data_IF_348781249315
#
_entry.id   IF_348781249315
#
_cell.length_a   1.000
_cell.length_b   1.000
_cell.length_c   1.000
_cell.angle_alpha   90.00
_cell.angle_beta   90.00
_cell.angle_gamma   90.00
#
_symmetry.space_group_name_H-M   'P 1'
#
loop_
_entity.id
_entity.type
_entity.pdbx_description
1 polymer ?
#
# COMPACT_ATOMS: atom_id res chain seq x y z
N UNK A 1 -5.47 3.87 7.16
CA UNK A 1 -5.67 2.30 7.26
C UNK A 1 -6.87 2.43 8.70
N UNK A 2 -8.20 1.74 8.21
CA UNK A 2 -8.99 1.75 9.70
C UNK A 2 -9.17 0.26 10.11
N UNK A 3 -8.51 -0.10 10.84
CA UNK A 3 -8.52 -1.70 10.96
C UNK A 3 -9.97 -1.61 11.54
N UNK A 4 -11.08 -2.88 10.95
CA UNK A 4 -12.26 -2.79 11.74
C UNK A 4 -12.68 -4.44 12.21
N UNK A 5 -11.41 -4.86 12.98
CA UNK A 5 -11.73 -6.02 13.42
C UNK A 5 -12.57 -6.59 14.48
N UNK A 6 -13.13 -5.20 15.25
CA UNK A 6 -14.07 -5.25 15.81
C UNK A 6 -15.60 -5.44 15.42
N UNK A 7 -15.81 -5.24 13.90
CA UNK A 7 -16.58 -5.42 13.49
C UNK A 7 -16.63 -7.17 12.50
N UNK A 8 -15.17 -7.37 12.16
CA UNK A 8 -15.50 -8.47 11.20
C UNK A 8 -15.33 -10.07 12.14
N UNK A 9 -14.82 -9.27 13.12
CA UNK A 9 -14.64 -10.71 14.25
C UNK A 9 -16.02 -10.65 14.75
N UNK A 10 -16.91 -9.76 15.11
CA UNK A 10 -18.09 -10.00 15.61
C UNK A 10 -19.07 -10.54 14.12
N UNK A 11 -18.82 -10.65 13.09
CA UNK A 11 -19.63 -11.23 11.53
C UNK A 11 -19.05 -12.70 11.49
N UNK A 12 -17.74 -12.72 12.08
CA UNK A 12 -17.13 -14.03 11.62
C UNK A 12 -17.87 -15.17 12.98
N UNK A 13 -18.10 -14.99 14.23
CA UNK A 13 -18.58 -15.07 15.60
C UNK A 13 -20.52 -15.75 14.66
N UNK A 14 -20.77 -14.94 14.30
CA UNK A 14 -22.26 -15.00 14.51
C UNK A 14 -22.37 -15.95 13.12
N UNK A 15 -21.37 -15.94 12.51
CA UNK A 15 -21.40 -16.28 11.17
C UNK A 15 -21.11 -17.91 11.47
N UNK A 16 -20.70 -17.76 12.45
CA UNK A 16 -20.01 -19.69 12.62
C UNK A 16 -21.17 -20.02 13.54
N UNK A 17 -21.93 -19.06 14.22
CA UNK A 17 -23.29 -19.23 15.17
C UNK A 17 -22.60 -19.77 16.73
N UNK A 18 -21.37 -19.06 16.94
CA UNK A 18 -20.71 -18.97 18.72
C UNK A 18 -20.95 -18.60 19.19
N UNK A 19 -20.73 -18.23 20.61
CA UNK A 19 -21.14 -17.25 21.40
C UNK A 19 -19.65 -17.17 21.97
N UNK A 20 -19.73 -16.00 22.40
CA UNK A 20 -18.45 -14.96 22.62
C UNK A 20 -17.71 -16.30 24.28
N UNK A 21 -18.57 -16.83 25.02
CA UNK A 21 -17.59 -17.55 25.96
C UNK A 21 -17.44 -18.89 25.03
N UNK A 22 -18.20 -19.71 24.05
CA UNK A 22 -17.29 -20.82 23.29
C UNK A 22 -16.11 -20.44 22.58
N UNK A 23 -16.18 -19.19 21.91
CA UNK A 23 -14.83 -18.26 21.25
C UNK A 23 -13.60 -18.44 22.63
N UNK A 24 -13.96 -17.94 23.96
CA UNK A 24 -13.04 -17.45 25.01
C UNK A 24 -12.50 -18.92 25.22
N UNK A 25 -13.43 -19.89 25.51
CA UNK A 25 -12.83 -21.24 25.84
C UNK A 25 -11.68 -21.67 25.14
N UNK A 26 -12.27 -21.53 23.46
CA UNK A 26 -11.54 -22.03 22.85
C UNK A 26 -9.97 -21.54 22.56
N UNK A 27 -9.81 -20.24 22.88
CA UNK A 27 -8.61 -19.19 22.69
C UNK A 27 -7.78 -19.56 24.16
N UNK A 28 -8.84 -19.99 25.87
CA UNK A 28 -8.36 -19.77 26.67
C UNK A 28 -8.09 -18.79 27.25
N UNK A 29 -8.83 -17.47 27.24
CA UNK A 29 -9.21 -16.17 27.57
C UNK A 29 -10.63 -16.23 28.57
N UNK A 30 -10.95 -15.02 28.76
CA UNK A 30 -12.14 -15.00 29.19
C UNK A 30 -13.39 -14.02 28.31
N UNK A 31 -14.46 -14.59 28.53
CA UNK A 31 -16.16 -14.19 27.63
C UNK A 31 -15.68 -12.60 27.60
N UNK A 32 -15.20 -11.62 28.21
CA UNK A 32 -15.00 -10.26 28.83
C UNK A 32 -14.23 -9.66 27.89
N UNK A 33 -12.81 -10.74 27.55
CA UNK A 33 -11.84 -10.09 26.79
C UNK A 33 -12.17 -9.89 25.24
N UNK A 34 -13.05 -11.16 24.69
CA UNK A 34 -14.10 -11.09 23.40
C UNK A 34 -14.82 -9.87 23.38
N UNK A 35 -15.72 -9.71 24.30
CA UNK A 35 -16.81 -8.40 24.53
C UNK A 35 -16.18 -7.50 24.17
N UNK A 36 -14.86 -7.05 25.21
CA UNK A 36 -13.92 -5.82 24.97
C UNK A 36 -13.76 -5.53 23.44
N UNK A 37 -13.00 -6.94 22.62
CA UNK A 37 -12.79 -6.60 21.31
C UNK A 37 -13.87 -6.58 20.18
N UNK A 38 -14.70 -6.99 20.34
CA UNK A 38 -16.09 -6.63 19.77
C UNK A 38 -16.58 -5.57 19.81
N UNK A 39 -16.53 -4.64 21.07
CA UNK A 39 -16.91 -3.59 20.99
C UNK A 39 -15.94 -2.42 20.95
N UNK A 40 -14.68 -2.96 20.24
CA UNK A 40 -13.41 -2.32 20.17
C UNK A 40 -12.74 -1.14 21.02
N UNK A 41 -12.59 -1.87 22.44
CA UNK A 41 -12.08 -1.12 23.95
C UNK A 41 -11.53 -1.68 23.97
N UNK A 42 -10.76 -2.50 22.96
CA UNK A 42 -9.46 -3.28 23.04
C UNK A 42 -9.30 -4.21 21.79
N UNK A 43 -7.78 -4.56 21.97
CA UNK A 43 -7.40 -5.78 20.49
C UNK A 43 -7.09 -6.84 21.13
N UNK A 44 -6.93 -8.34 20.80
CA UNK A 44 -6.22 -9.46 21.08
C UNK A 44 -4.47 -9.13 20.95
N UNK A 45 -4.21 -9.90 22.12
CA UNK A 45 -2.58 -10.34 21.67
C UNK A 45 -2.30 -10.61 20.73
N UNK A 46 -1.04 -9.40 19.85
CA UNK A 46 -0.98 -10.44 18.65
C UNK A 46 -0.31 -11.99 18.23
N UNK A 47 -0.11 -12.50 19.53
CA UNK A 47 0.09 -13.84 19.21
C UNK A 47 -1.26 -14.81 19.45
N UNK A 48 -2.62 -14.23 19.94
CA UNK A 48 -3.79 -14.64 19.67
C UNK A 48 -4.35 -14.50 18.19
N UNK A 49 -4.05 -13.62 17.33
CA UNK A 49 -4.41 -13.47 15.96
C UNK A 49 -4.50 -14.68 14.80
N UNK A 50 -3.17 -15.31 14.96
CA UNK A 50 -3.32 -16.74 13.98
C UNK A 50 -4.37 -17.53 14.87
N UNK A 51 -4.56 -17.76 16.26
CA UNK A 51 -5.45 -18.66 16.27
C UNK A 51 -6.97 -18.56 16.52
N UNK A 52 -7.22 -17.50 16.05
CA UNK A 52 -8.53 -16.45 15.98
C UNK A 52 -8.87 -17.21 14.22
N UNK A 53 -7.54 -16.58 13.94
CA UNK A 53 -7.79 -16.52 12.41
C UNK A 53 -8.08 -18.03 11.40
N UNK A 54 -7.36 -19.24 12.33
CA UNK A 54 -7.53 -20.63 11.83
C UNK A 54 -8.22 -20.83 12.50
N UNK A 55 -9.40 -20.42 13.93
CA UNK A 55 -10.48 -20.86 14.22
C UNK A 55 -11.95 -20.42 13.38
N UNK A 56 -11.63 -19.03 12.93
CA UNK A 56 -12.31 -19.30 11.86
C UNK A 56 -12.02 -19.20 10.54
N UNK A 57 -10.91 -19.75 9.98
CA UNK A 57 -11.27 -19.99 8.41
C UNK A 57 -10.83 -19.09 7.42
N UNK A 58 -10.16 -17.87 8.22
CA UNK A 58 -9.94 -16.74 7.39
C UNK A 58 -8.36 -16.04 7.75
N UNK A 59 -7.88 -15.32 6.84
CA UNK A 59 -6.55 -14.68 7.43
C UNK A 59 -6.85 -13.96 8.10
N UNK A 60 -5.15 -13.34 8.71
CA UNK A 60 -4.68 -12.47 9.65
C UNK A 60 -5.29 -11.31 9.06
N UNK A 61 -5.30 -10.78 7.91
CA UNK A 61 -5.42 -9.92 7.22
C UNK A 61 -7.39 -9.30 7.04
N UNK A 62 -8.06 -10.69 6.57
CA UNK A 62 -9.18 -10.67 6.34
C UNK A 62 -10.06 -10.53 7.74
N UNK A 63 -9.34 -10.84 9.02
CA UNK A 63 -9.54 -10.80 10.15
C UNK A 63 -9.57 -9.59 11.05
N UNK A 64 -8.82 -8.97 11.02
CA UNK A 64 -8.32 -7.45 11.15
C UNK A 64 -8.78 -6.66 9.83
N UNK A 65 -9.55 -6.97 9.03
CA UNK A 65 -10.86 -6.12 7.96
C UNK A 65 -9.50 -5.38 6.76
N UNK A 66 -8.66 -6.04 6.80
CA UNK A 66 -8.18 -5.71 5.95
C UNK A 66 -8.29 -6.55 4.34
N UNK A 67 -8.94 -5.41 3.38
CA UNK A 67 -9.69 -5.61 2.72
C UNK A 67 -9.10 -5.48 1.17
N UNK A 68 -8.31 -6.07 0.55
CA UNK A 68 -6.99 -6.31 -0.27
C UNK A 68 -8.10 -5.73 -1.78
N UNK A 69 -9.08 -6.04 -1.91
CA UNK A 69 -10.08 -5.33 -3.15
C UNK A 69 -10.70 -4.34 -2.78
N UNK A 70 -10.60 -3.85 -1.87
CA UNK A 70 -10.87 -2.31 -1.72
C UNK A 70 -9.73 -1.37 -1.68
N UNK A 71 -8.42 -1.80 -1.57
CA UNK A 71 -6.93 -1.37 -1.38
C UNK A 71 -6.81 -1.38 -3.05
N UNK A 72 -7.34 -2.08 -3.79
CA UNK A 72 -6.42 -2.44 -4.91
C UNK A 72 -7.61 -1.59 -5.96
N UNK A 73 -9.09 -1.06 -5.28
CA UNK A 73 -10.06 -0.18 -6.28
C UNK A 73 -9.63 1.17 -5.75
N UNK A 74 -8.83 1.30 -4.56
CA UNK A 74 -8.22 2.78 -3.95
C UNK A 74 -6.93 3.40 -5.10
N UNK A 75 -6.37 1.99 -5.28
CA UNK A 75 -5.25 2.28 -6.07
C UNK A 75 -5.84 2.71 -7.32
N UNK A 76 -6.34 1.91 -8.05
CA UNK A 76 -6.64 2.10 -9.36
C UNK A 76 -7.60 3.55 -9.53
N UNK A 77 -8.19 3.85 -8.61
CA UNK A 77 -8.78 5.09 -8.88
C UNK A 77 -7.66 6.27 -8.87
N UNK A 78 -6.88 6.05 -7.99
CA UNK A 78 -5.35 6.69 -7.81
C UNK A 78 -4.71 7.02 -9.55
N UNK A 79 -4.38 6.06 -9.76
CA UNK A 79 -3.83 5.44 -11.11
C UNK A 79 -4.68 6.44 -12.38
N UNK A 80 -6.30 6.08 -12.07
CA UNK A 80 -7.01 6.72 -13.32
C UNK A 80 -6.98 8.57 -12.94
N UNK A 81 -7.07 8.88 -12.11
CA UNK A 81 -6.71 10.26 -11.20
C UNK A 81 -5.63 10.83 -12.11
N UNK A 82 -4.49 9.98 -11.89
CA UNK A 82 -2.94 10.69 -12.29
C UNK A 82 -2.89 10.53 -13.69
N UNK A 83 -3.75 9.51 -14.14
CA UNK A 83 -3.81 9.86 -15.82
C UNK A 83 -4.41 10.96 -16.83
N UNK A 84 -5.53 11.07 -15.71
CA UNK A 84 -6.34 12.42 -16.21
C UNK A 84 -5.57 13.47 -16.23
N UNK A 85 -4.51 13.89 -14.93
CA UNK A 85 -4.17 14.85 -14.74
C UNK A 85 -3.21 14.92 -15.37
N UNK A 86 -1.94 14.17 -15.93
CA UNK A 86 -1.43 13.86 -17.14
C UNK A 86 -1.55 14.50 -18.20
N UNK A 87 -3.01 13.67 -18.83
CA UNK A 87 -3.27 14.47 -20.10
C UNK A 87 -4.05 15.78 -20.10
N UNK A 88 -4.19 16.23 -18.72
CA UNK A 88 -4.15 18.03 -18.84
C UNK A 88 -3.06 18.70 -18.81
N UNK A 89 -1.57 18.10 -18.40
CA UNK A 89 -0.29 18.66 -18.14
C UNK A 89 -0.21 19.11 -17.08
N UNK A 90 -1.09 18.96 -15.81
CA UNK A 90 -1.41 19.55 -14.14
C UNK A 90 -0.23 18.83 -13.92
N UNK A 91 1.00 18.99 -14.18
CA UNK A 91 2.18 18.16 -13.63
C UNK A 91 2.20 18.51 -11.93
N UNK A 92 1.87 19.89 -11.61
CA UNK A 92 1.99 19.78 -10.07
C UNK A 92 1.00 18.73 -8.96
N UNK A 93 -0.12 18.93 -9.27
CA UNK A 93 -0.96 18.04 -9.02
C UNK A 93 -0.72 16.65 -9.32
N UNK A 94 -0.59 16.13 -10.26
CA UNK A 94 -0.02 15.12 -10.43
C UNK A 94 0.77 14.42 -9.44
N UNK A 95 2.04 14.97 -9.08
CA UNK A 95 3.20 15.24 -8.37
C UNK A 95 2.51 14.66 -7.33
N UNK A 96 1.77 16.13 -7.11
CA UNK A 96 0.86 15.58 -4.88
C UNK A 96 0.18 14.54 -5.17
N UNK A 97 -0.67 14.33 -5.95
CA UNK A 97 -1.38 13.06 -5.96
C UNK A 97 -0.87 11.80 -5.44
N UNK A 98 0.46 11.93 -6.35
CA UNK A 98 1.51 10.63 -6.43
C UNK A 98 2.11 10.42 -4.78
N UNK A 99 2.48 11.92 -4.42
CA UNK A 99 3.20 11.77 -3.22
C UNK A 99 2.27 11.37 -2.15
N UNK A 100 0.98 11.40 -2.43
CA UNK A 100 -0.51 11.39 -1.20
C UNK A 100 -0.16 9.86 -1.39
N UNK A 101 -0.24 9.39 -2.56
CA UNK A 101 -0.65 7.96 -2.59
C UNK A 101 0.79 7.07 -1.83
N UNK A 102 2.01 7.21 -2.16
CA UNK A 102 3.10 6.94 -1.71
C UNK A 102 3.23 7.22 -0.03
N UNK A 103 2.35 8.08 0.83
CA UNK A 103 2.31 8.07 1.80
C UNK A 103 1.38 6.83 2.39
N UNK A 104 0.68 6.96 1.89
CA UNK A 104 -0.44 5.98 1.75
C UNK A 104 -0.30 4.81 1.76
N UNK A 105 0.36 4.15 0.80
CA UNK A 105 0.72 2.71 0.11
C UNK A 105 2.58 2.86 0.05
N UNK A 106 3.53 3.26 0.55
CA UNK A 106 4.52 3.06 0.24
C UNK A 106 5.08 2.07 0.21
N UNK A 107 4.75 0.66 -0.51
CA UNK A 107 4.98 -0.69 -0.54
C UNK A 107 4.28 -1.10 -1.99
N UNK A 108 3.35 -0.39 -1.90
CA UNK A 108 2.66 -0.97 -3.46
C UNK A 108 3.55 -0.45 -4.59
N UNK A 109 3.95 -1.18 -5.42
CA UNK A 109 4.92 -1.41 -6.57
C UNK A 109 4.39 -0.60 -8.14
N UNK A 110 2.98 -0.32 -7.88
CA UNK A 110 2.08 0.31 -9.30
C UNK A 110 2.13 1.98 -8.31
N UNK A 111 2.16 2.14 -7.36
CA UNK A 111 1.97 3.49 -6.40
C UNK A 111 3.66 4.25 -6.41
N UNK A 112 4.57 3.45 -6.37
CA UNK A 112 5.88 3.95 -6.43
C UNK A 112 6.52 3.95 -7.97
N UNK A 113 5.86 2.85 -8.83
CA UNK A 113 5.90 3.41 -10.52
C UNK A 113 5.28 5.10 -10.75
N UNK A 114 4.11 4.98 -10.12
CA UNK A 114 3.26 6.12 -10.39
C UNK A 114 4.16 7.39 -10.18
N UNK A 115 4.49 7.50 -8.47
CA UNK A 115 5.58 8.66 -8.03
C UNK A 115 6.79 8.60 -9.25
N UNK A 116 7.64 7.25 -9.38
CA UNK A 116 8.57 7.45 -10.35
C UNK A 116 8.29 8.14 -12.11
N UNK A 117 7.08 8.17 -11.96
CA UNK A 117 6.85 8.85 -13.47
C UNK A 117 6.07 9.99 -13.15
N UNK A 118 5.66 10.70 -12.05
CA UNK A 118 5.54 11.58 -11.88
C UNK A 118 6.78 12.66 -11.80
N UNK A 119 7.88 12.29 -10.82
CA UNK A 119 8.99 12.89 -10.69
C UNK A 119 9.43 12.96 -12.12
N UNK A 120 9.55 12.43 -12.85
CA UNK A 120 10.06 12.30 -14.62
C UNK A 120 10.08 13.45 -15.25
N UNK A 121 8.26 13.43 -15.27
CA UNK A 121 7.36 14.47 -16.35
C UNK A 121 7.44 15.96 -15.24
N UNK A 122 8.17 16.36 -14.68
CA UNK A 122 8.77 17.47 -13.72
C UNK A 122 9.45 18.20 -14.80
N UNK A 123 8.68 19.44 -15.34
CA UNK A 123 9.34 20.26 -16.56
C UNK A 123 10.75 21.55 -15.97
N UNK A 124 11.40 20.47 -15.11
CA UNK A 124 12.01 21.71 -14.46
C UNK A 124 13.59 20.72 -15.11
N UNK A 125 14.04 20.45 -16.41
CA UNK A 125 14.85 19.61 -16.75
C UNK A 125 15.94 20.56 -17.43
N UNK A 126 17.57 20.14 -16.48
CA UNK A 126 17.67 19.02 -16.34
C UNK A 126 17.30 18.68 -14.30
N UNK A 127 17.12 17.51 -14.27
CA UNK A 127 16.55 17.48 -12.91
C UNK A 127 17.89 17.84 -11.77
N UNK A 128 17.46 18.10 -10.51
CA UNK A 128 18.10 17.95 -9.96
C UNK A 128 18.72 16.67 -9.41
N UNK A 129 19.62 16.62 -8.42
CA UNK A 129 20.35 15.34 -8.25
C UNK A 129 19.67 14.64 -7.24
N UNK A 130 19.10 15.04 -6.53
CA UNK A 130 18.45 14.46 -5.37
C UNK A 130 17.01 13.82 -5.84
N UNK A 131 16.63 14.34 -6.80
CA UNK A 131 15.39 13.96 -7.82
C UNK A 131 16.36 12.60 -8.76
N UNK A 132 17.01 12.65 -8.93
CA UNK A 132 17.70 11.61 -10.00
C UNK A 132 17.65 10.32 -9.46
N UNK A 133 18.04 10.76 -7.90
CA UNK A 133 19.00 9.51 -6.74
C UNK A 133 17.36 9.36 -6.44
N UNK A 134 16.14 9.80 -6.12
CA UNK A 134 15.41 9.66 -5.58
C UNK A 134 14.49 8.69 -6.52
N UNK A 135 14.78 9.27 -7.97
CA UNK A 135 14.10 8.18 -9.27
C UNK A 135 14.80 6.67 -9.14
N UNK A 136 15.89 6.69 -9.13
CA UNK A 136 17.08 5.53 -8.81
C UNK A 136 16.24 4.52 -7.92
N UNK A 137 16.47 5.38 -6.90
CA UNK A 137 16.13 4.64 -5.45
C UNK A 137 14.62 3.80 -5.44
N UNK A 138 13.26 4.64 -6.45
CA UNK A 138 12.48 3.81 -6.43
C UNK A 138 12.05 3.00 -7.60
N UNK A 139 12.81 2.79 -8.47
CA UNK A 139 13.11 2.22 -9.41
C UNK A 139 13.86 0.99 -8.98
N UNK A 140 14.64 0.78 -8.58
CA UNK A 140 15.16 -0.42 -7.92
C UNK A 140 14.38 -1.14 -6.81
N UNK A 141 13.91 -0.71 -5.94
CA UNK A 141 12.98 -0.91 -5.09
C UNK A 141 11.87 -1.69 -5.95
N UNK A 142 11.12 -1.54 -7.17
CA UNK A 142 10.25 -2.03 -8.49
C UNK A 142 10.81 -2.95 -8.54
N UNK A 143 12.16 -2.96 -9.02
CA UNK A 143 12.90 -4.22 -9.75
C UNK A 143 13.34 -5.20 -8.30
N UNK A 144 13.17 -4.85 -7.29
CA UNK A 144 13.56 -5.72 -6.41
C UNK A 144 12.20 -6.89 -5.89
N UNK A 145 11.22 -5.47 -5.51
CA UNK A 145 9.87 -6.17 -4.98
C UNK A 145 8.49 -6.65 -6.04
N UNK A 146 8.90 -6.35 -6.93
CA UNK A 146 7.75 -6.21 -7.85
C UNK A 146 7.90 -7.92 -8.50
N UNK A 147 7.03 -8.65 -8.50
CA UNK A 147 6.05 -10.09 -9.54
C UNK A 147 6.14 -9.33 -10.42
N UNK A 148 5.00 -7.99 -11.16
CA UNK A 148 4.38 -8.08 -12.11
C UNK A 148 6.40 -7.90 -13.36
N UNK A 149 6.17 -8.45 -13.66
CA UNK A 149 7.58 -8.42 -15.40
C UNK A 149 7.15 -6.69 -16.17
N UNK A 150 6.13 -6.51 -16.29
CA UNK A 150 5.99 -4.97 -17.20
C UNK A 150 6.62 -3.51 -16.44
N UNK A 151 6.07 -4.07 -14.77
CA UNK A 151 6.45 -2.98 -13.89
C UNK A 151 7.99 -3.13 -13.40
N UNK A 152 8.26 -4.28 -13.98
CA UNK A 152 9.97 -4.02 -13.54
C UNK A 152 10.42 -3.75 -14.95
N UNK A 153 10.33 -3.90 -16.03
CA UNK A 153 10.91 -3.38 -17.48
C UNK A 153 10.44 -2.32 -17.52
N UNK A 154 9.12 -1.66 -17.14
CA UNK A 154 9.00 -0.21 -17.34
C UNK A 154 10.19 0.36 -16.44
N UNK A 155 10.26 0.49 -15.14
CA UNK A 155 11.50 0.87 -14.41
C UNK A 155 12.83 0.17 -14.58
N UNK A 156 12.82 -0.65 -15.52
CA UNK A 156 14.63 -0.37 -15.72
C UNK A 156 15.12 0.01 -16.97
N UNK A 157 14.06 0.44 -17.50
CA UNK A 157 13.68 1.61 -18.85
C UNK A 157 14.07 2.73 -18.50
N UNK A 158 13.04 3.25 -17.58
CA UNK A 158 13.22 4.40 -16.56
C UNK A 158 14.66 4.73 -16.22
N UNK A 159 15.08 3.98 -15.84
CA UNK A 159 16.63 3.75 -14.70
C UNK A 159 17.74 4.22 -16.08
N UNK A 160 17.41 3.30 -17.34
CA UNK A 160 18.46 3.40 -18.21
C UNK A 160 18.72 4.79 -18.79
N UNK A 161 17.82 6.18 -18.80
CA UNK A 161 17.17 6.78 -19.35
C UNK A 161 17.95 8.21 -18.26
N UNK A 162 17.97 8.22 -16.82
CA UNK A 162 18.62 9.21 -15.95
C UNK A 162 20.09 9.14 -16.00
N UNK A 163 20.92 8.40 -16.19
CA UNK A 163 22.65 8.41 -16.32
C UNK A 163 22.83 9.52 -17.67
N UNK A 164 21.86 9.19 -18.51
CA UNK A 164 22.35 10.75 -19.64
C UNK A 164 21.36 12.26 -19.21
N UNK A 165 20.84 11.90 -18.33
CA UNK A 165 20.05 13.18 -18.07
C UNK A 165 21.08 13.70 -16.65
N UNK A 166 21.62 13.16 -16.37
CA UNK A 166 22.81 13.93 -15.23
C UNK A 166 24.31 14.51 -16.14
N UNK A 167 24.52 13.69 -17.11
CA UNK A 167 25.61 13.85 -17.64
C UNK A 167 25.62 15.37 -18.66
N UNK A 168 24.54 15.41 -19.13
CA UNK A 168 24.38 16.99 -19.85
C UNK A 168 24.72 18.29 -18.91
N UNK A 169 24.65 18.09 -17.77
CA UNK A 169 25.51 19.00 -16.52
C UNK A 169 26.65 19.26 -16.52
N UNK A 170 27.97 18.05 -16.55
CA UNK A 170 29.10 18.28 -17.00
C UNK A 170 29.83 18.87 -18.10
N UNK A 171 28.98 19.37 -19.27
CA UNK A 171 29.70 19.94 -20.30
C UNK A 171 29.54 21.25 -20.32
N UNK A 172 28.62 22.21 -20.01
CA UNK A 172 28.63 23.46 -20.07
C UNK A 172 29.53 23.92 -18.90
N UNK A 173 30.52 23.59 -17.96
CA UNK A 173 31.61 24.43 -17.49
C UNK A 173 32.62 24.69 -18.25
#
# INVERSE_FOLDING_TARGET
>A
MNITMKDTLRALRRQKKVTQEELANHLGITAQSVGKWERGEGFPDITLLPSIALYFGVTTDELLGIDKARIDERIKAIEDESLKLRNLGDVPKNLGLCESAYREFPNDCRVISGLMDALRIDPHYPHPKEVCERIIELGERIIAGSTDSKLREHAAMSLCVIPQMSFTIQKTR
#
